data_IF_454705228596
#
_entry.id   IF_454705228596
#
_cell.length_a   1.000
_cell.length_b   1.000
_cell.length_c   1.000
_cell.angle_alpha   90.00
_cell.angle_beta   90.00
_cell.angle_gamma   90.00
#
_symmetry.space_group_name_H-M   'P 1'
#
loop_
_entity.id
_entity.type
_entity.pdbx_description
1 polymer ?
#
# COMPACT_ATOMS: atom_id res chain seq x y z
N UNK A 1 36.35 -13.84 9.07
CA UNK A 1 35.00 -13.37 9.40
C UNK A 1 34.85 -12.43 10.21
N UNK A 2 34.79 -11.26 9.76
CA UNK A 2 34.25 -10.09 10.88
C UNK A 2 33.06 -10.45 11.74
N UNK A 3 33.25 -10.42 12.95
CA UNK A 3 32.03 -11.14 13.58
C UNK A 3 30.91 -10.12 13.60
N UNK A 4 29.69 -10.32 13.35
CA UNK A 4 28.42 -10.12 12.67
C UNK A 4 28.11 -9.22 14.62
N UNK A 5 27.69 -7.96 14.33
CA UNK A 5 27.51 -7.52 15.37
C UNK A 5 25.92 -7.55 16.28
N UNK A 6 25.88 -7.34 17.17
CA UNK A 6 24.41 -7.48 18.31
C UNK A 6 23.24 -6.93 17.26
N UNK A 7 23.45 -5.83 16.63
CA UNK A 7 22.96 -5.06 16.29
C UNK A 7 22.66 -5.37 14.40
N UNK A 8 23.67 -5.63 14.15
CA UNK A 8 23.93 -6.58 13.18
C UNK A 8 22.67 -8.01 12.49
N UNK A 9 23.23 -8.65 13.78
CA UNK A 9 21.61 -9.90 14.34
C UNK A 9 21.03 -9.78 14.41
N UNK A 10 20.24 -8.53 15.13
CA UNK A 10 18.96 -8.23 14.93
C UNK A 10 18.26 -7.59 14.04
N UNK A 11 18.69 -6.86 13.37
CA UNK A 11 18.21 -6.36 12.32
C UNK A 11 18.55 -7.41 11.03
N UNK A 12 18.89 -8.29 10.90
CA UNK A 12 19.03 -9.17 10.09
C UNK A 12 17.72 -10.65 10.71
N UNK A 13 17.55 -10.53 12.06
CA UNK A 13 16.50 -11.19 12.51
C UNK A 13 14.92 -10.73 11.56
N UNK A 14 15.19 -9.33 12.24
CA UNK A 14 13.87 -8.72 11.75
C UNK A 14 13.25 -8.59 10.56
N UNK A 15 14.57 -8.76 9.28
CA UNK A 15 14.38 -8.76 8.13
C UNK A 15 14.05 -9.90 7.67
N UNK A 16 14.28 -10.76 8.30
CA UNK A 16 14.15 -12.09 7.97
C UNK A 16 12.46 -12.53 8.54
N UNK A 17 11.59 -11.99 9.29
CA UNK A 17 10.43 -11.72 9.53
C UNK A 17 9.61 -10.93 8.55
N UNK A 18 10.08 -10.33 7.57
CA UNK A 18 9.64 -9.66 6.47
C UNK A 18 9.95 -10.09 5.09
N UNK A 19 10.73 -10.82 4.94
CA UNK A 19 11.44 -11.59 3.74
C UNK A 19 9.73 -13.05 3.57
N UNK A 20 9.21 -13.44 4.12
CA UNK A 20 8.60 -14.65 3.37
C UNK A 20 7.00 -13.88 3.00
N UNK A 21 6.82 -12.17 3.62
CA UNK A 21 5.67 -11.42 2.76
C UNK A 21 6.40 -10.10 1.74
N UNK A 22 7.84 -10.91 1.02
CA UNK A 22 7.73 -9.92 0.11
C UNK A 22 7.07 -10.13 -1.46
N UNK A 23 6.90 -8.60 -1.66
CA UNK A 23 6.37 -8.68 -2.67
C UNK A 23 7.40 -8.21 -3.92
N UNK A 24 8.23 -9.39 -4.78
CA UNK A 24 9.28 -9.01 -5.31
C UNK A 24 8.71 -10.04 -6.48
N UNK A 25 9.69 -10.09 -7.77
CA UNK A 25 9.38 -10.77 -8.83
C UNK A 25 11.10 -11.89 -8.65
N UNK A 26 12.23 -11.65 -7.92
CA UNK A 26 13.37 -12.36 -7.86
C UNK A 26 13.29 -13.06 -6.71
N UNK A 27 13.97 -14.36 -6.33
CA UNK A 27 14.73 -14.83 -5.56
C UNK A 27 15.89 -14.39 -4.73
N UNK A 28 15.91 -12.98 -4.63
CA UNK A 28 17.03 -12.19 -3.79
C UNK A 28 17.49 -12.89 -2.67
N UNK A 29 18.97 -13.15 -2.41
CA UNK A 29 19.28 -13.68 -0.68
C UNK A 29 18.91 -11.94 0.27
N UNK A 30 18.51 -12.73 1.78
CA UNK A 30 18.60 -11.46 2.63
C UNK A 30 19.98 -10.39 2.27
N UNK A 31 20.85 -10.59 2.06
CA UNK A 31 21.97 -10.04 1.73
C UNK A 31 22.26 -8.34 0.59
N UNK A 32 20.90 -8.84 -0.17
CA UNK A 32 20.47 -8.08 -1.27
C UNK A 32 20.23 -6.95 -0.96
N UNK A 33 19.26 -6.95 0.88
CA UNK A 33 18.69 -5.80 1.01
C UNK A 33 19.26 -5.11 1.89
N UNK A 34 20.53 -4.08 1.60
CA UNK A 34 21.45 -3.43 2.44
C UNK A 34 20.47 -2.46 2.52
N UNK A 35 19.75 -1.58 1.89
CA UNK A 35 19.25 -0.51 2.43
C UNK A 35 18.17 -0.41 3.29
N UNK A 36 17.49 -1.59 3.38
CA UNK A 36 16.73 -2.07 4.63
C UNK A 36 17.56 -2.88 5.96
N UNK A 37 18.70 -3.61 6.15
CA UNK A 37 19.77 -3.90 6.73
C UNK A 37 20.10 -2.40 7.07
N UNK A 38 20.76 -1.60 6.62
CA UNK A 38 21.13 -0.35 7.12
C UNK A 38 20.34 0.68 7.95
N UNK A 39 19.37 0.48 7.47
CA UNK A 39 18.13 1.49 8.42
C UNK A 39 17.98 0.77 9.45
N UNK A 40 17.48 -0.83 9.48
CA UNK A 40 17.28 -1.48 10.44
C UNK A 40 18.19 -1.58 11.62
N UNK A 41 19.61 -1.63 11.32
CA UNK A 41 20.65 -1.28 11.88
C UNK A 41 20.89 -0.13 13.19
N UNK A 42 20.56 1.31 11.67
CA UNK A 42 20.76 2.20 12.33
C UNK A 42 19.49 2.52 13.75
N UNK A 43 18.32 2.10 13.82
CA UNK A 43 17.56 1.77 15.18
C UNK A 43 18.00 0.92 16.27
N UNK A 44 18.30 0.17 15.62
CA UNK A 44 18.85 -1.00 17.13
C UNK A 44 20.51 -0.44 17.56
N UNK A 45 20.82 0.12 17.06
CA UNK A 45 22.17 0.67 17.23
C UNK A 45 21.57 2.35 18.06
N UNK A 46 20.58 2.56 18.04
CA UNK A 46 20.34 3.99 18.53
C UNK A 46 19.22 3.06 19.73
N UNK A 47 18.67 1.96 19.87
CA UNK A 47 17.69 1.35 20.83
C UNK A 47 16.29 2.22 20.91
N UNK A 48 16.22 2.57 19.33
CA UNK A 48 15.26 3.62 19.18
C UNK A 48 13.81 2.87 18.70
N UNK A 49 12.11 2.59 18.52
CA UNK A 49 11.63 2.04 17.99
C UNK A 49 12.00 2.06 16.55
N UNK A 50 11.26 1.00 15.91
CA UNK A 50 11.41 0.91 14.48
C UNK A 50 10.98 1.82 13.33
N UNK A 51 10.60 2.75 12.92
CA UNK A 51 10.06 3.38 12.06
C UNK A 51 9.99 2.77 10.81
N UNK A 52 8.53 1.90 10.25
CA UNK A 52 8.19 2.18 9.09
C UNK A 52 7.28 2.74 8.87
N UNK A 53 7.41 3.08 7.46
CA UNK A 53 6.22 4.20 6.45
C UNK A 53 5.85 2.90 5.31
N UNK A 54 4.16 3.05 5.34
CA UNK A 54 3.99 1.91 4.16
C UNK A 54 2.82 3.52 3.24
N UNK A 55 3.04 3.29 2.36
CA UNK A 55 1.97 4.19 1.48
C UNK A 55 0.99 3.41 1.36
N UNK A 56 -0.20 3.32 0.75
CA UNK A 56 -1.49 1.85 0.66
C UNK A 56 -2.75 2.71 1.94
N UNK A 57 -3.81 2.20 1.52
CA UNK A 57 -5.10 2.23 2.20
C UNK A 57 -5.62 3.58 1.60
N UNK A 58 -5.55 3.95 0.42
CA UNK A 58 -6.33 5.54 -0.14
C UNK A 58 -7.71 5.48 0.12
N UNK A 59 -8.59 4.65 -0.44
CA UNK A 59 -9.87 4.48 -0.90
C UNK A 59 -10.35 3.17 -1.33
N UNK A 60 -11.43 2.42 -1.63
CA UNK A 60 -12.28 1.31 -2.30
C UNK A 60 -11.81 1.96 -3.78
N UNK A 61 -11.59 0.81 -4.59
CA UNK A 61 -11.67 0.84 -5.76
C UNK A 61 -13.79 1.34 -6.24
N UNK A 62 -13.50 2.54 -7.47
CA UNK A 62 -15.01 2.89 -7.67
C UNK A 62 -15.73 1.34 -8.58
N UNK A 63 -15.10 0.75 -9.04
CA UNK A 63 -15.81 -0.25 -9.88
C UNK A 63 -16.28 -0.89 -8.97
N UNK A 64 -17.88 -1.23 -9.01
CA UNK A 64 -18.53 -2.01 -8.06
C UNK A 64 -18.36 -3.37 -8.46
N UNK A 65 -17.95 -3.75 -10.27
CA UNK A 65 -17.41 -5.43 -9.91
C UNK A 65 -16.33 -5.79 -9.44
N UNK A 66 -15.59 -5.08 -8.81
CA UNK A 66 -14.00 -5.64 -7.78
C UNK A 66 -14.19 -5.33 -6.60
N UNK A 67 -14.93 -4.90 -6.01
CA UNK A 67 -15.25 -4.51 -4.06
C UNK A 67 -16.51 -4.90 -4.00
N UNK A 68 -17.02 -4.80 -2.57
CA UNK A 68 -17.97 -4.96 -2.44
C UNK A 68 -19.12 -3.43 -1.64
N UNK A 69 -17.91 -2.32 -1.80
CA UNK A 69 -18.74 -1.50 -1.32
C UNK A 69 -17.66 -0.18 -1.60
N UNK A 70 -17.82 1.18 -0.93
CA UNK A 70 -16.40 2.10 -0.77
C UNK A 70 -16.08 2.53 0.35
N UNK A 71 -16.64 1.39 1.68
CA UNK A 71 -15.97 1.44 2.99
C UNK A 71 -14.91 -0.08 3.18
N UNK A 72 -14.01 0.37 4.17
CA UNK A 72 -13.34 -0.89 4.33
C UNK A 72 -14.18 -2.13 4.97
N UNK A 73 -13.34 -3.58 4.09
CA UNK A 73 -14.20 -4.19 4.44
C UNK A 73 -13.23 -5.56 5.16
N UNK A 74 -13.77 -6.96 5.24
CA UNK A 74 -12.72 -8.09 5.35
C UNK A 74 -10.95 -8.01 4.97
N UNK A 75 -11.04 -7.54 3.67
CA UNK A 75 -9.96 -7.20 3.07
C UNK A 75 -8.80 -6.52 4.14
N UNK A 76 -9.31 -5.38 4.42
CA UNK A 76 -8.78 -4.14 5.24
C UNK A 76 -8.18 -4.87 6.46
N UNK A 77 -9.45 -5.12 7.01
CA UNK A 77 -9.54 -5.58 8.24
C UNK A 77 -8.59 -6.51 8.93
N UNK A 78 -8.33 -7.83 7.69
CA UNK A 78 -7.73 -8.96 7.60
C UNK A 78 -6.27 -8.36 7.47
N UNK A 79 -5.88 -7.03 6.68
CA UNK A 79 -4.57 -6.79 6.60
C UNK A 79 -3.94 -5.70 7.63
N UNK A 80 -4.65 -5.35 8.13
CA UNK A 80 -4.73 -4.63 9.33
C UNK A 80 -3.92 -5.29 10.25
N UNK A 81 -4.61 -6.58 10.48
CA UNK A 81 -4.45 -7.51 11.39
C UNK A 81 -2.77 -8.26 11.12
N UNK A 82 -2.69 -8.52 10.24
CA UNK A 82 -1.56 -8.90 9.60
C UNK A 82 -0.48 -7.70 9.64
N UNK A 83 -0.48 -6.79 9.38
CA UNK A 83 0.23 -5.85 10.10
C UNK A 83 0.44 -5.33 11.39
N UNK A 84 -0.12 -5.70 12.54
CA UNK A 84 -0.87 -5.71 13.52
C UNK A 84 0.55 -7.29 14.03
N UNK A 85 0.08 -8.29 13.65
CA UNK A 85 0.82 -9.39 13.88
C UNK A 85 2.56 -9.17 13.61
N UNK A 86 2.75 -8.81 12.54
CA UNK A 86 4.26 -8.57 12.06
C UNK A 86 4.68 -7.23 13.05
N UNK A 87 4.31 -6.04 13.58
CA UNK A 87 5.03 -5.61 14.59
C UNK A 87 4.77 -6.15 16.15
N UNK A 88 4.13 -7.15 16.24
CA UNK A 88 4.09 -8.11 17.61
C UNK A 88 5.16 -8.71 17.56
N UNK A 89 5.49 -9.69 16.38
CA UNK A 89 6.86 -10.50 15.92
C UNK A 89 7.96 -10.00 16.20
N UNK A 90 8.19 -8.48 15.49
CA UNK A 90 9.04 -8.01 15.69
C UNK A 90 9.36 -7.32 17.19
N UNK A 91 8.41 -6.99 18.10
CA UNK A 91 8.71 -6.80 19.21
C UNK A 91 9.24 -7.73 20.52
N UNK A 92 8.78 -8.90 19.76
CA UNK A 92 9.11 -9.88 20.39
C UNK A 92 10.67 -10.56 20.21
N UNK A 93 11.55 -10.07 19.18
CA UNK A 93 12.88 -9.76 18.92
C UNK A 93 13.90 -8.71 19.41
N UNK A 94 13.22 -7.65 19.01
CA UNK A 94 13.49 -6.18 19.14
C UNK A 94 12.85 -5.22 20.29
N UNK A 95 13.07 -5.56 21.64
CA UNK A 95 11.98 -4.52 23.47
C UNK A 95 11.70 -3.47 22.72
N UNK A 96 12.62 -2.58 22.30
CA UNK A 96 11.96 -1.12 21.96
C UNK A 96 10.64 -1.25 21.01
N UNK A 97 10.56 -1.90 20.28
CA UNK A 97 9.50 -2.59 19.42
C UNK A 97 9.33 -1.83 18.27
N UNK A 98 8.27 -1.58 17.59
CA UNK A 98 8.22 -1.21 16.03
C UNK A 98 6.85 0.28 16.07
N UNK A 99 6.92 1.37 15.10
CA UNK A 99 5.92 1.93 14.39
C UNK A 99 5.48 1.38 13.35
N UNK A 100 4.56 1.23 12.76
CA UNK A 100 3.91 1.12 11.19
C UNK A 100 2.84 2.35 11.13
N UNK A 101 3.50 2.91 9.72
CA UNK A 101 2.93 3.99 10.01
C UNK A 101 2.31 4.33 8.36
N UNK A 102 0.86 4.21 8.39
CA UNK A 102 0.41 3.67 7.12
C UNK A 102 0.17 5.28 6.41
N UNK A 103 0.99 5.49 5.31
CA UNK A 103 1.19 7.03 4.62
C UNK A 103 -0.11 7.20 3.33
N UNK A 104 -1.66 7.20 4.13
CA UNK A 104 -2.75 7.10 3.09
C UNK A 104 -2.42 7.99 2.21
N UNK A 105 -2.73 7.69 0.80
CA UNK A 105 -2.52 8.52 -0.26
C UNK A 105 -3.47 8.41 -1.35
N UNK A 106 -5.40 8.70 -0.78
CA UNK A 106 -6.38 8.65 -1.39
C UNK A 106 -6.41 10.47 -1.62
N UNK A 107 -6.39 11.35 -0.89
CA UNK A 107 -6.21 12.60 -1.12
C UNK A 107 -5.49 13.02 -2.16
N UNK A 108 -4.48 12.10 -2.37
CA UNK A 108 -3.34 12.91 -3.70
C UNK A 108 -3.56 12.59 -4.63
N UNK A 109 -4.62 11.38 -4.63
CA UNK A 109 -5.34 10.73 -5.86
C UNK A 109 -6.46 11.01 -6.47
N UNK A 110 -7.69 11.47 -5.69
CA UNK A 110 -8.98 11.36 -6.05
C UNK A 110 -9.54 11.66 -7.05
N UNK A 111 -8.88 12.72 -7.22
CA UNK A 111 -8.87 13.14 -8.98
C UNK A 111 -8.51 12.33 -10.23
N UNK A 112 -7.63 12.27 -10.09
CA UNK A 112 -6.58 11.26 -10.66
C UNK A 112 -7.34 10.21 -10.90
N UNK A 113 -7.96 9.08 -9.83
CA UNK A 113 -8.61 7.80 -10.03
C UNK A 113 -9.95 8.09 -10.15
N UNK A 114 -10.52 9.01 -10.13
CA UNK A 114 -12.25 9.12 -10.07
C UNK A 114 -12.88 8.84 -9.00
N UNK A 115 -12.28 9.16 -7.48
CA UNK A 115 -12.55 8.63 -6.30
C UNK A 115 -13.05 9.98 -5.59
N UNK A 116 -14.45 10.58 -5.24
CA UNK A 116 -14.46 11.71 -4.39
C UNK A 116 -13.97 11.46 -3.00
N UNK A 117 -13.12 13.38 -2.52
CA UNK A 117 -12.57 13.58 -1.78
C UNK A 117 -14.10 12.92 -0.55
N UNK A 118 -15.31 12.89 0.03
CA UNK A 118 -15.66 12.64 1.04
C UNK A 118 -16.19 11.04 1.23
N UNK A 119 -15.82 10.14 -0.37
CA UNK A 119 -15.41 9.03 0.17
C UNK A 119 -14.34 8.81 0.57
N UNK A 120 -13.31 9.33 0.18
CA UNK A 120 -11.99 9.09 0.91
C UNK A 120 -11.76 9.59 2.21
N UNK A 121 -12.36 10.51 2.85
CA UNK A 121 -13.15 10.41 4.58
C UNK A 121 -13.41 9.45 4.87
N UNK A 122 -14.73 9.11 4.24
CA UNK A 122 -15.33 8.04 5.08
C UNK A 122 -14.39 6.61 4.98
N UNK A 123 -13.83 6.62 4.00
CA UNK A 123 -12.78 5.22 3.89
C UNK A 123 -11.98 5.23 5.36
N UNK A 124 -11.12 6.41 5.35
CA UNK A 124 -9.83 6.36 6.40
C UNK A 124 -10.54 6.59 7.26
N UNK A 125 -11.98 7.38 8.01
CA UNK A 125 -12.38 7.23 9.10
C UNK A 125 -13.04 5.56 9.57
N UNK A 126 -13.17 5.03 8.54
CA UNK A 126 -13.70 3.62 9.20
C UNK A 126 -12.32 2.74 9.29
N UNK A 127 -11.29 2.80 8.85
CA UNK A 127 -9.89 2.35 8.62
C UNK A 127 -9.39 2.90 10.22
N UNK A 128 -9.48 3.85 10.89
CA UNK A 128 -9.24 4.47 11.90
C UNK A 128 -9.86 3.23 13.30
N UNK A 129 -11.39 3.50 13.04
CA UNK A 129 -11.89 2.94 13.74
C UNK A 129 -11.91 1.48 13.86
N UNK A 130 -11.32 0.31 12.72
CA UNK A 130 -10.80 -0.62 12.59
C UNK A 130 -9.58 -0.64 13.55
N UNK A 131 -9.13 0.42 13.49
CA UNK A 131 -7.48 -0.18 14.04
C UNK A 131 -7.70 -0.20 15.46
N UNK A 132 -8.42 1.05 15.72
CA UNK A 132 -8.71 1.36 17.72
C UNK A 132 -9.40 -0.22 17.81
N UNK A 133 -10.58 -0.46 17.34
CA UNK A 133 -11.41 -1.51 18.21
C UNK A 133 -10.67 -2.90 17.93
N UNK A 134 -9.40 -2.59 17.23
CA UNK A 134 -8.30 -3.99 17.15
C UNK A 134 -7.48 -3.71 18.18
N UNK A 135 -7.36 -2.83 18.90
CA UNK A 135 -6.56 -2.42 20.02
C UNK A 135 -5.06 -2.14 18.90
N UNK A 136 -4.82 -2.02 17.94
CA UNK A 136 -3.71 -2.26 17.15
C UNK A 136 -2.20 -0.80 17.07
N UNK A 137 -2.20 -0.80 18.44
CA UNK A 137 -1.39 0.37 19.22
C UNK A 137 -0.28 0.52 17.91
N UNK A 138 0.52 -0.36 17.55
CA UNK A 138 1.77 -0.36 16.74
C UNK A 138 1.51 0.80 15.45
N UNK A 139 0.02 0.50 14.98
CA UNK A 139 -0.27 0.92 13.83
C UNK A 139 -0.53 2.31 14.17
N UNK A 140 -0.22 3.89 13.06
CA UNK A 140 -0.54 5.11 12.79
C UNK A 140 -0.92 5.22 11.07
N UNK A 141 -1.56 6.45 10.97
CA UNK A 141 -1.95 6.90 10.26
C UNK A 141 -1.31 8.09 9.61
N UNK A 142 -0.73 8.47 8.58
CA UNK A 142 -0.41 9.76 7.81
C UNK A 142 -0.74 10.31 6.78
N UNK A 143 -1.88 11.43 6.47
CA UNK A 143 -2.09 11.77 5.48
C UNK A 143 -1.61 13.18 5.20
N UNK A 144 -2.10 13.99 3.80
CA UNK A 144 -2.07 15.36 3.59
C UNK A 144 -2.60 16.51 5.06
N UNK A 145 -3.92 15.65 5.68
CA UNK A 145 -4.20 16.43 6.61
C UNK A 145 -3.01 16.81 8.21
N UNK A 146 -2.25 15.97 7.88
CA UNK A 146 -0.90 16.11 8.79
C UNK A 146 -0.54 17.05 8.23
N UNK A 147 0.12 17.25 7.09
CA UNK A 147 0.93 18.55 7.16
C UNK A 147 0.28 19.67 6.71
N UNK A 148 -0.97 19.98 5.99
CA UNK A 148 -1.90 21.13 5.47
C UNK A 148 -3.05 21.28 6.37
N UNK A 149 -3.38 20.40 7.33
CA UNK A 149 -4.76 20.73 8.51
C UNK A 149 -6.00 20.72 7.66
N UNK A 150 -6.97 21.97 7.65
CA UNK A 150 -8.19 21.86 7.34
C UNK A 150 -8.02 22.77 5.94
N UNK A 151 -6.92 22.68 5.14
CA UNK A 151 -6.94 23.36 3.80
C UNK A 151 -8.21 22.25 2.92
N UNK A 152 -8.24 23.16 1.74
CA UNK A 152 -9.47 22.12 0.87
C UNK A 152 -8.35 21.18 -0.32
N UNK A 153 -9.24 20.19 -0.36
CA UNK A 153 -8.26 18.93 -0.88
C UNK A 153 -7.57 19.12 -2.14
N UNK A 154 -8.24 20.32 -2.84
CA UNK A 154 -7.48 21.02 -4.12
C UNK A 154 -6.31 21.93 -4.04
N UNK A 155 -6.48 22.68 -2.47
CA UNK A 155 -5.08 23.21 -2.28
C UNK A 155 -4.14 21.93 -1.38
N UNK A 156 -4.47 21.57 -0.83
CA UNK A 156 -3.34 20.10 -0.88
C UNK A 156 -2.71 19.61 -2.02
N UNK A 157 -3.84 19.46 -2.97
CA UNK A 157 -2.97 18.65 -4.41
C UNK A 157 -2.42 19.69 -5.33
N UNK A 158 -2.49 20.97 -5.28
CA UNK A 158 -2.00 21.74 -5.58
C UNK A 158 -0.22 22.26 -4.88
N UNK A 159 -0.37 22.00 -3.52
CA UNK A 159 0.85 22.29 -3.11
C UNK A 159 1.76 21.14 -3.24
N UNK A 160 1.06 19.85 -2.71
CA UNK A 160 2.13 18.53 -3.13
C UNK A 160 2.91 18.84 -4.41
N UNK A 161 2.16 18.97 -5.37
CA UNK A 161 2.15 19.04 -6.59
C UNK A 161 3.62 20.09 -6.94
N UNK A 162 3.19 21.36 -6.52
CA UNK A 162 4.31 22.32 -6.60
C UNK A 162 5.64 22.04 -5.90
N UNK A 163 5.55 21.61 -4.89
CA UNK A 163 6.74 21.21 -3.81
C UNK A 163 7.58 20.42 -4.55
N UNK A 164 6.69 19.49 -4.81
CA UNK A 164 7.36 17.69 -4.76
C UNK A 164 7.59 16.90 -6.10
N UNK A 165 6.50 17.43 -6.88
CA UNK A 165 5.98 16.52 -8.14
C UNK A 165 7.12 16.62 -8.86
N UNK A 166 7.55 15.83 -9.66
CA UNK A 166 8.67 16.20 -10.96
C UNK A 166 8.00 16.43 -11.98
N UNK A 167 8.63 17.23 -13.38
CA UNK A 167 7.88 17.66 -13.66
C UNK A 167 7.57 16.34 -14.95
N UNK A 168 6.25 16.10 -15.56
CA UNK A 168 5.89 15.15 -16.41
C UNK A 168 6.20 15.03 -17.43
N UNK A 169 7.54 15.09 -18.38
CA UNK A 169 8.90 14.37 -19.06
C UNK A 169 9.60 14.20 -18.42
N UNK A 170 9.86 14.61 -16.94
CA UNK A 170 10.81 13.49 -16.48
C UNK A 170 10.13 12.32 -15.71
N UNK A 171 8.97 12.06 -15.96
CA UNK A 171 8.47 10.99 -15.64
C UNK A 171 8.52 10.13 -16.75
N UNK A 172 7.82 10.87 -17.81
CA UNK A 172 8.36 9.99 -19.43
C UNK A 172 9.26 9.63 -19.83
N UNK A 173 10.44 10.64 -19.24
CA UNK A 173 11.58 9.72 -19.22
C UNK A 173 12.17 8.58 -18.39
N UNK A 174 11.52 8.74 -17.12
CA UNK A 174 11.98 8.15 -15.96
C UNK A 174 11.01 5.99 -16.34
N UNK A 175 9.85 6.75 -16.59
CA UNK A 175 9.33 5.41 -17.44
C UNK A 175 9.88 4.93 -18.86
N UNK A 176 10.25 5.38 -19.86
CA UNK A 176 11.38 4.91 -20.59
C UNK A 176 12.75 3.97 -20.23
N UNK A 177 13.39 4.82 -19.39
CA UNK A 177 14.38 4.29 -19.48
C UNK A 177 14.73 3.11 -18.24
N UNK A 178 13.89 3.39 -16.91
CA UNK A 178 13.95 2.49 -16.22
C UNK A 178 12.93 1.19 -15.97
N UNK A 179 13.47 0.24 -15.70
CA UNK A 179 12.22 -0.96 -15.83
C UNK A 179 11.37 -1.17 -14.58
N UNK A 180 11.27 -0.86 -13.64
CA UNK A 180 10.71 -0.48 -12.33
C UNK A 180 9.84 0.61 -12.42
N UNK A 181 10.16 1.84 -13.01
CA UNK A 181 9.14 2.93 -13.27
C UNK A 181 8.68 2.32 -14.41
N UNK A 182 8.78 1.82 -15.37
CA UNK A 182 8.12 0.79 -16.42
C UNK A 182 6.56 -0.04 -15.75
N UNK A 183 7.35 -0.65 -15.10
CA UNK A 183 6.67 -1.40 -13.95
C UNK A 183 5.29 -1.29 -13.52
N UNK A 184 5.49 0.27 -13.06
CA UNK A 184 4.91 0.68 -11.96
C UNK A 184 3.56 1.72 -13.12
N UNK A 185 4.31 2.02 -13.99
CA UNK A 185 3.32 2.96 -15.13
C UNK A 185 2.19 1.75 -15.61
N UNK A 186 2.42 0.69 -16.06
CA UNK A 186 2.38 -0.62 -16.37
C UNK A 186 1.29 -1.10 -15.52
N UNK A 187 1.28 -1.34 -14.05
CA UNK A 187 0.66 -1.56 -13.13
C UNK A 187 -0.67 -0.48 -13.07
N UNK A 188 0.10 0.97 -12.79
CA UNK A 188 -1.11 1.41 -13.14
C UNK A 188 -2.52 1.93 -13.79
N UNK A 189 -1.84 2.08 -15.05
CA UNK A 189 -2.49 1.76 -16.29
C UNK A 189 -3.41 0.84 -16.16
N UNK A 190 -3.30 -0.04 -16.01
CA UNK A 190 -3.85 -1.82 -15.73
C UNK A 190 -5.14 -1.02 -14.55
N UNK A 191 -4.76 -0.51 -13.58
CA UNK A 191 -5.73 -0.55 -12.42
C UNK A 191 -7.05 0.31 -13.01
N UNK A 192 -6.49 1.62 -13.26
CA UNK A 192 -7.41 2.76 -14.16
C UNK A 192 -8.22 2.29 -14.97
N UNK A 193 -7.54 1.70 -15.92
CA UNK A 193 -8.40 0.80 -16.74
C UNK A 193 -9.53 -0.46 -16.78
N UNK A 194 -9.17 -1.22 -15.18
CA UNK A 194 -10.02 -1.61 -14.62
C UNK A 194 -10.75 -1.28 -13.72
N UNK A 195 -10.65 -0.10 -12.83
CA UNK A 195 -11.47 0.91 -12.09
C UNK A 195 -12.86 1.60 -13.20
N UNK A 196 -12.80 1.50 -14.19
CA UNK A 196 -13.55 2.50 -15.35
C UNK A 196 -14.87 1.26 -15.64
N UNK A 197 -15.79 1.39 -15.01
CA UNK A 197 -16.87 0.35 -15.48
C UNK A 197 -17.75 1.34 -16.50
N UNK A 198 -18.27 2.47 -16.38
CA UNK A 198 -18.99 2.97 -17.47
C UNK A 198 -18.66 4.10 -18.26
N UNK A 199 -17.50 3.76 -19.26
CA UNK A 199 -16.80 4.38 -20.47
C UNK A 199 -17.63 4.73 -21.50
N UNK A 200 -18.09 5.55 -21.87
CA UNK A 200 -18.89 5.87 -23.41
C UNK A 200 -17.68 6.39 -24.25
N UNK A 201 -17.54 4.92 -24.81
CA UNK A 201 -16.50 5.14 -25.99
C UNK A 201 -15.81 4.10 -25.85
N UNK A 202 -14.78 3.94 -27.06
CA UNK A 202 -14.05 2.44 -27.59
C UNK A 202 -13.05 1.89 -26.35
N UNK A 203 -12.95 0.99 -26.10
CA UNK A 203 -11.64 0.12 -25.56
C UNK A 203 -10.64 0.81 -25.32
N UNK A 204 -10.35 1.35 -27.09
CA UNK A 204 -8.70 1.99 -27.22
C UNK A 204 -8.41 3.50 -26.48
N UNK A 205 -10.21 3.68 -26.60
CA UNK A 205 -9.84 5.18 -26.43
C UNK A 205 -9.79 5.43 -24.80
N UNK A 206 -10.32 4.29 -24.38
CA UNK A 206 -10.30 3.74 -22.94
C UNK A 206 -9.05 4.09 -21.94
N UNK A 207 -8.22 3.20 -22.71
CA UNK A 207 -6.77 2.57 -22.76
C UNK A 207 -5.93 3.80 -23.12
N UNK A 208 -6.41 4.95 -23.44
CA UNK A 208 -5.18 5.96 -23.93
C UNK A 208 -5.05 6.89 -22.90
N UNK A 209 -6.57 7.01 -22.77
CA UNK A 209 -6.80 8.25 -21.81
C UNK A 209 -6.40 7.55 -19.75
N UNK A 210 -6.86 5.97 -19.95
CA UNK A 210 -6.09 5.20 -18.82
C UNK A 210 -3.97 5.60 -18.64
N UNK A 211 -3.73 5.58 -20.21
CA UNK A 211 -2.24 5.95 -19.83
C UNK A 211 -1.72 6.89 -19.89
N UNK A 212 -2.64 8.16 -20.27
CA UNK A 212 -2.72 9.47 -19.99
C UNK A 212 -2.55 9.79 -18.50
N UNK A 213 -3.62 9.20 -17.57
CA UNK A 213 -3.59 9.08 -16.17
C UNK A 213 -2.99 8.94 -15.82
N UNK A 214 -2.35 7.77 -15.87
CA UNK A 214 -1.45 7.06 -15.40
C UNK A 214 0.16 7.53 -15.19
N UNK A 215 0.19 8.72 -16.30
CA UNK A 215 1.50 9.72 -15.43
C UNK A 215 1.62 10.68 -14.45
N UNK A 216 0.13 11.20 -14.51
CA UNK A 216 -0.18 11.63 -12.85
C UNK A 216 -0.20 11.17 -11.68
N UNK A 217 -0.67 9.35 -12.21
CA UNK A 217 -1.03 8.89 -10.72
C UNK A 217 0.62 8.66 -10.01
N UNK A 218 1.58 7.84 -11.68
CA UNK A 218 2.93 7.45 -11.32
C UNK A 218 3.79 9.21 -10.76
N UNK A 219 3.41 10.24 -11.20
CA UNK A 219 4.23 11.63 -10.60
C UNK A 219 3.81 11.78 -9.49
N UNK A 220 2.33 11.76 -8.82
CA UNK A 220 1.91 12.56 -7.49
C UNK A 220 2.56 11.34 -6.57
N UNK A 221 2.63 9.83 -7.24
CA UNK A 221 3.06 8.73 -6.09
C UNK A 221 4.28 9.09 -5.44
N UNK A 222 4.88 9.54 -6.62
CA UNK A 222 6.29 9.86 -6.59
C UNK A 222 6.99 10.97 -5.96
N UNK A 223 5.36 12.42 -6.19
CA UNK A 223 5.34 13.23 -4.95
C UNK A 223 5.18 12.92 -3.75
N UNK A 224 4.73 12.03 -3.30
CA UNK A 224 4.46 11.69 -2.20
C UNK A 224 5.27 10.92 -1.72
N UNK A 225 5.52 9.92 -1.90
CA UNK A 225 7.22 9.50 -2.02
C UNK A 225 8.26 10.17 -1.26
N UNK A 226 8.60 11.61 -1.75
CA UNK A 226 9.22 12.60 -1.54
C UNK A 226 8.88 13.29 -0.10
N UNK A 227 7.44 13.77 0.18
CA UNK A 227 7.01 13.87 1.52
C UNK A 227 7.11 12.95 2.33
N UNK A 228 6.88 11.63 2.39
CA UNK A 228 6.81 10.90 3.51
C UNK A 228 9.07 10.49 3.62
N UNK A 229 9.64 10.77 2.73
CA UNK A 229 10.84 10.89 2.98
C UNK A 229 11.61 11.58 3.69
N UNK A 230 10.78 13.20 3.31
CA UNK A 230 11.56 13.81 3.77
C UNK A 230 10.50 14.41 5.58
N UNK A 231 9.76 13.58 5.89
CA UNK A 231 8.73 13.88 7.17
C UNK A 231 9.58 12.87 8.06
N UNK A 232 9.97 11.42 7.02
CA UNK A 232 10.18 10.38 7.67
C UNK A 232 11.72 9.75 7.08
N UNK A 233 12.42 10.40 7.70
CA UNK A 233 14.05 10.44 6.51
C UNK A 233 14.46 8.88 6.94
N UNK A 234 14.45 8.86 8.17
CA UNK A 234 15.17 7.38 8.89
C UNK A 234 14.41 6.41 8.59
N UNK A 235 13.07 6.06 8.08
CA UNK A 235 11.96 5.21 7.91
C UNK A 235 12.62 3.83 7.38
N UNK A 236 12.08 2.76 7.41
CA UNK A 236 12.00 1.48 6.51
C UNK A 236 11.15 1.96 5.96
N UNK A 237 11.47 1.96 4.24
CA UNK A 237 10.35 2.14 3.27
C UNK A 237 9.61 0.87 2.95
N UNK A 238 8.35 0.71 3.34
CA UNK A 238 7.85 -0.36 3.09
C UNK A 238 6.88 0.33 1.45
N UNK A 239 6.45 -0.88 0.78
CA UNK A 239 5.72 -0.65 -0.47
C UNK A 239 4.39 -1.47 -0.33
N UNK A 240 3.34 -1.38 -1.19
CA UNK A 240 2.71 -2.48 -1.87
C UNK A 240 2.36 -2.66 -3.21
N UNK A 241 3.92 -2.23 -4.00
CA UNK A 241 3.86 -2.46 -5.05
C UNK A 241 5.63 -3.27 -4.95
N UNK A 242 5.38 -3.78 -6.51
CA UNK A 242 6.69 -5.12 -6.38
C UNK A 242 8.06 -4.09 -6.00
N UNK A 243 9.26 -4.42 -5.32
CA UNK A 243 10.16 -3.65 -5.45
C UNK A 243 11.38 -4.90 -5.83
N UNK A 244 12.49 -4.57 -6.44
CA UNK A 244 13.46 -5.06 -6.77
C UNK A 244 14.37 -5.34 -5.12
N UNK A 245 14.87 -6.04 -5.08
CA UNK A 245 16.52 -6.44 -4.15
C UNK A 245 17.22 -4.77 -4.35
N UNK A 246 17.57 -4.27 -3.62
CA UNK A 246 18.61 -3.08 -3.32
C UNK A 246 17.49 -2.10 -3.63
N UNK A 247 16.49 -2.04 -4.31
CA UNK A 247 15.42 -0.81 -4.03
C UNK A 247 15.37 0.02 -2.36
N UNK A 248 15.78 1.14 -2.16
CA UNK A 248 15.27 1.76 -1.07
C UNK A 248 14.01 1.43 -0.26
N UNK A 249 12.81 1.07 -1.15
CA UNK A 249 11.54 0.62 -0.90
C UNK A 249 11.48 -1.03 -0.73
N UNK A 250 11.21 -1.50 0.49
CA UNK A 250 10.50 -3.06 0.70
C UNK A 250 9.03 -2.95 0.14
N UNK A 251 9.17 -3.96 -0.85
CA UNK A 251 7.46 -4.83 -1.68
C UNK A 251 7.62 -5.22 -0.44
N UNK A 252 5.82 -5.32 -0.08
CA UNK A 252 5.19 -5.94 1.02
C UNK A 252 3.98 -6.59 0.68
N UNK A 253 3.46 -7.86 0.75
CA UNK A 253 2.06 -8.47 0.80
C UNK A 253 1.48 -8.17 1.93
N UNK A 254 -0.02 -7.71 1.57
CA UNK A 254 -0.83 -8.02 2.78
C UNK A 254 -1.41 -9.10 2.93
N UNK A 255 -1.73 -9.71 2.20
CA UNK A 255 -2.83 -10.51 2.12
C UNK A 255 -2.41 -11.40 0.93
N UNK A 256 -2.49 -13.20 1.03
CA UNK A 256 -2.36 -13.92 -0.60
C UNK A 256 -3.26 -13.62 -1.42
N UNK A 257 -2.43 -13.41 -2.71
CA UNK A 257 -3.48 -12.84 -3.75
C UNK A 257 -2.81 -13.54 -4.77
N UNK A 258 -3.68 -14.12 -6.43
CA UNK A 258 -2.77 -14.35 -7.34
C UNK A 258 -1.96 -13.60 -8.14
N UNK A 259 -2.64 -12.14 -8.43
CA UNK A 259 -1.51 -11.10 -8.96
C UNK A 259 -0.91 -10.51 -8.05
N UNK A 260 0.21 -10.48 -8.06
CA UNK A 260 0.92 -9.34 -7.06
C UNK A 260 0.62 -8.16 -6.75
N UNK A 261 -0.02 -7.42 -7.95
CA UNK A 261 -0.26 -6.34 -8.00
C UNK A 261 -1.72 -6.10 -6.79
N UNK A 262 -2.36 -7.04 -7.02
CA UNK A 262 -3.75 -6.88 -6.38
C UNK A 262 -3.14 -6.58 -4.66
N UNK A 263 -4.37 -5.70 -4.17
CA UNK A 263 -4.30 -4.80 -2.84
C UNK A 263 -5.64 -4.91 -2.12
N UNK A 264 -6.37 -5.08 -0.77
CA UNK A 264 -7.50 -4.98 -0.28
C UNK A 264 -8.85 -4.21 -0.81
N UNK A 265 -8.11 -2.92 -1.14
CA UNK A 265 -8.72 -2.29 -1.68
C UNK A 265 -9.39 -2.31 -3.16
N UNK A 266 -8.81 -3.37 -3.91
CA UNK A 266 -8.79 -3.31 -5.18
C UNK A 266 -10.06 -4.67 -5.12
N UNK A 267 -10.00 -5.68 -4.60
CA UNK A 267 -10.86 -6.84 -4.40
C UNK A 267 -12.11 -6.98 -3.30
N UNK A 268 -12.05 -8.01 -2.84
CA UNK A 268 -13.19 -8.64 -1.77
C UNK A 268 -12.11 -10.02 -1.66
N UNK A 269 -12.21 -9.96 -0.41
CA UNK A 269 -11.88 -11.74 0.60
C UNK A 269 -12.82 -12.82 0.00
N UNK A 270 -12.16 -13.69 -0.30
CA UNK A 270 -12.82 -15.06 -0.80
C UNK A 270 -11.87 -16.14 0.67
N UNK A 271 -13.06 -16.30 1.71
CA UNK A 271 -12.46 -17.72 2.81
C UNK A 271 -12.63 -19.09 2.28
N UNK A 272 -11.98 -19.72 2.28
CA UNK A 272 -12.39 -21.10 2.11
C UNK A 272 -12.27 -22.22 3.37
N UNK A 273 -13.15 -23.39 3.41
CA UNK A 273 -13.50 -24.31 4.47
C UNK A 273 -11.96 -24.40 5.45
N UNK A 274 -10.84 -24.62 4.67
CA UNK A 274 -9.50 -24.85 5.20
C UNK A 274 -8.95 -23.72 5.71
N UNK A 275 -10.00 -22.39 6.04
CA UNK A 275 -9.15 -21.34 6.55
C UNK A 275 -8.37 -20.24 5.46
N UNK A 276 -7.85 -20.55 4.49
CA UNK A 276 -7.41 -20.18 3.51
C UNK A 276 -8.06 -18.91 3.31
N UNK A 277 -7.35 -17.56 2.52
CA UNK A 277 -7.61 -16.54 2.37
C UNK A 277 -7.16 -16.03 0.88
N UNK A 278 -8.15 -15.47 0.33
CA UNK A 278 -7.46 -14.72 -0.83
C UNK A 278 -8.38 -13.73 -1.69
N UNK A 279 -7.62 -12.91 -1.98
CA UNK A 279 -8.36 -11.79 -2.88
C UNK A 279 -8.77 -11.68 -4.34
N UNK A 280 -9.52 -11.70 -4.72
CA UNK A 280 -10.23 -11.52 -5.56
C UNK A 280 -11.04 -10.04 -6.29
N UNK A 281 -11.31 -9.93 -7.34
CA UNK A 281 -12.71 -8.88 -7.83
C UNK A 281 -13.87 -9.63 -7.21
N UNK A 282 -14.44 -8.76 -7.10
CA UNK A 282 -16.28 -9.28 -6.41
C UNK A 282 -17.16 -10.12 -7.71
N UNK A 283 -16.71 -9.54 -9.11
CA UNK A 283 -17.49 -10.77 -9.79
C UNK A 283 -16.99 -12.00 -10.13
N UNK A 284 -16.01 -12.64 -9.64
CA UNK A 284 -15.52 -13.75 -9.41
C UNK A 284 -15.87 -14.39 -8.16
N UNK A 285 -15.29 -13.60 -7.01
CA UNK A 285 -15.42 -14.36 -5.58
C UNK A 285 -17.19 -14.60 -5.63
N UNK A 286 -17.75 -13.72 -6.28
CA UNK A 286 -19.71 -13.93 -6.39
C UNK A 286 -19.83 -15.56 -7.23
N UNK A 287 -19.39 -15.77 -7.85
CA UNK A 287 -19.25 -17.04 -8.94
C UNK A 287 -19.10 -18.52 -7.77
N UNK A 288 -18.00 -17.92 -7.19
CA UNK A 288 -17.21 -19.20 -6.16
C UNK A 288 -18.25 -19.45 -4.76
N UNK A 289 -18.80 -18.19 -4.00
CA UNK A 289 -19.25 -18.41 -2.81
C UNK A 289 -20.24 -17.47 -2.68
N UNK A 290 -20.63 -17.30 -1.73
CA UNK A 290 -21.69 -16.72 -0.59
C UNK A 290 -21.41 -15.63 -0.28
N UNK A 291 -21.86 -14.52 -0.49
CA UNK A 291 -21.63 -12.88 0.49
C UNK A 291 -22.11 -13.41 2.26
N UNK A 292 -20.92 -13.13 2.84
CA UNK A 292 -21.41 -13.24 4.52
C UNK A 292 -21.40 -11.64 4.55
N UNK A 293 -22.33 -11.08 5.45
CA UNK A 293 -22.76 -10.23 5.90
C UNK A 293 -22.17 -9.89 7.43
N UNK A 294 -21.39 -8.43 7.92
CA UNK A 294 -21.01 -8.05 8.99
C UNK A 294 -21.15 -6.85 9.45
N UNK A 295 -22.67 -6.79 10.74
CA UNK A 295 -23.00 -5.69 11.46
C UNK A 295 -23.88 -5.20 10.32
N UNK A 296 -24.45 -5.68 9.45
CA UNK A 296 -26.03 -5.38 8.57
C UNK A 296 -25.08 -4.97 7.07
N UNK A 297 -23.59 -5.27 6.95
CA UNK A 297 -23.03 -4.67 5.46
C UNK A 297 -22.37 -6.15 5.07
N UNK A 298 -21.99 -5.99 3.29
CA UNK A 298 -21.06 -6.86 2.56
C UNK A 298 -20.02 -7.06 3.58
N UNK A 299 -19.17 -8.09 3.67
CA UNK A 299 -18.14 -8.10 4.57
C UNK A 299 -16.94 -9.07 3.64
N UNK A 300 -17.08 -10.24 3.11
CA UNK A 300 -16.47 -11.27 2.37
C UNK A 300 -17.19 -12.06 1.57
N UNK A 301 -16.69 -12.70 0.80
CA UNK A 301 -17.84 -13.99 0.81
C UNK A 301 -16.96 -15.21 1.03
N UNK A 302 -18.06 -16.44 1.10
CA UNK A 302 -17.57 -17.86 1.91
C UNK A 302 -17.44 -18.90 0.65
N UNK A 303 -16.49 -19.45 0.53
CA UNK A 303 -16.16 -20.21 -0.66
C UNK A 303 -17.35 -21.24 -0.71
N UNK A 304 -18.04 -21.88 -1.51
CA UNK A 304 -18.79 -22.61 -1.44
C UNK A 304 -17.84 -24.46 -1.17
#
# INVERSE_FOLDING_TARGET
MPTTTHAGRLATAILGLLLPHRRGTDNAPPAAFTPQLDRLRAFVEAGEPILFTLPGFPCKSPNPAKVLGRLPDAGERLALRFLDRLCTRIAEVYLPGVRMLICSDGHVFGDLIGVPDDHIDDYAAHLHALIEAGKMDALGTFDLHDILGDASYDEKRRWIEAEYAPAIEEVRAEVRRHEQALRLYRGITRFLFEDTADFDGSRSALQRRCRERAYGVVRRSTAWGRVVERRHPNAVRLSIHPQAAGSAKFGIRLLDAPDIWTTPWHSCVLRHPDGRVELLPRHRAERLGTLVERDGRPDHFRAN
#
